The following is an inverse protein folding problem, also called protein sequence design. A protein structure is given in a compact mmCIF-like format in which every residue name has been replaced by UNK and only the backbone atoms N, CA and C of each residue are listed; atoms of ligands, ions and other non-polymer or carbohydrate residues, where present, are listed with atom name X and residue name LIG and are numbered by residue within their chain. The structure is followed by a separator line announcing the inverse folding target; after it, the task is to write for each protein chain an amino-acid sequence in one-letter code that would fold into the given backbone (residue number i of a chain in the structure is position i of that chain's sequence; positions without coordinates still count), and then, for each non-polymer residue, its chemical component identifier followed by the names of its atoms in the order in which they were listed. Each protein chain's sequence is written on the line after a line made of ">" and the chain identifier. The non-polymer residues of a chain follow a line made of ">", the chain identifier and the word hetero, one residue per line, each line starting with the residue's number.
data_IF_265920386236
#
_entry.id   IF_265920386236
#
_cell.length_a   1.000
_cell.length_b   1.000
_cell.length_c   1.000
_cell.angle_alpha   90.00
_cell.angle_beta   90.00
_cell.angle_gamma   90.00
#
_symmetry.space_group_name_H-M   'P 1'
#
loop_
_entity.id
_entity.type
_entity.pdbx_description
1 polymer ?
#
# COMPACT_ATOMS: atom_id res chain seq x y z
N UNK A 1 -25.58 -9.39 -12.77
CA UNK A 1 -24.88 -8.12 -12.33
C UNK A 1 -25.46 -9.42 -10.52
N UNK A 2 -24.21 -8.83 -9.83
CA UNK A 2 -24.33 -9.39 -8.44
C UNK A 2 -25.61 -8.34 -7.77
N UNK A 3 -25.55 -8.95 -6.54
CA UNK A 3 -27.11 -7.91 -5.84
C UNK A 3 -26.74 -7.40 -4.73
N UNK A 4 -26.65 -6.29 -4.28
CA UNK A 4 -26.64 -5.67 -3.22
C UNK A 4 -27.52 -5.57 -1.81
N UNK A 5 -27.11 -5.34 -0.74
CA UNK A 5 -27.56 -5.55 0.48
C UNK A 5 -26.83 -4.68 1.53
N UNK A 6 -27.45 -3.29 1.67
CA UNK A 6 -26.68 -2.51 2.21
C UNK A 6 -26.79 -2.84 3.90
N UNK A 7 -25.86 -2.73 4.82
CA UNK A 7 -25.59 -2.85 6.16
C UNK A 7 -25.37 -2.05 7.07
N UNK A 8 -26.37 -1.91 7.78
CA UNK A 8 -27.21 -0.97 9.19
C UNK A 8 -25.39 -1.30 9.82
N UNK A 9 -25.55 0.48 10.40
CA UNK A 9 -24.77 0.80 11.50
C UNK A 9 -23.09 1.02 10.87
N UNK A 10 -22.41 1.16 12.05
CA UNK A 10 -20.31 1.49 11.34
C UNK A 10 -20.00 0.44 10.91
N UNK A 11 -18.92 0.62 9.96
CA UNK A 11 -18.70 -0.51 9.16
C UNK A 11 -17.33 -0.94 9.91
N UNK A 12 -17.47 -2.33 10.14
CA UNK A 12 -16.03 -2.74 10.95
C UNK A 12 -14.70 -3.01 10.13
N UNK A 13 -13.80 -2.13 9.87
CA UNK A 13 -13.07 -1.33 8.70
C UNK A 13 -12.10 -0.68 9.61
N UNK A 14 -10.66 -1.39 9.76
CA UNK A 14 -9.55 -0.18 10.39
C UNK A 14 -9.69 0.72 9.41
N UNK A 15 -9.64 2.17 9.51
CA UNK A 15 -9.42 3.23 8.99
C UNK A 15 -8.68 4.22 9.78
N UNK A 16 -8.49 4.04 11.00
CA UNK A 16 -7.60 4.76 11.96
C UNK A 16 -8.03 4.84 13.52
N UNK A 17 -7.60 5.86 14.15
CA UNK A 17 -8.43 6.34 15.50
C UNK A 17 -8.39 7.25 15.51
N UNK A 18 -9.24 7.67 15.28
CA UNK A 18 -10.58 9.02 14.09
C UNK A 18 -11.43 8.67 13.59
N UNK A 19 -12.84 9.46 13.81
CA UNK A 19 -14.13 9.48 12.92
C UNK A 19 -13.63 9.47 12.03
N UNK A 20 -14.54 8.51 11.00
CA UNK A 20 -14.34 8.93 9.40
C UNK A 20 -14.96 10.68 9.02
N UNK A 21 -16.04 10.87 10.04
CA UNK A 21 -16.59 12.53 9.73
C UNK A 21 -15.04 13.53 10.29
N UNK A 22 -14.31 13.41 10.66
CA UNK A 22 -13.15 14.11 10.97
C UNK A 22 -12.48 14.40 9.81
N UNK A 23 -12.36 13.53 9.16
CA UNK A 23 -11.63 13.64 7.37
C UNK A 23 -13.30 14.53 6.61
N UNK A 24 -13.81 14.57 6.86
CA UNK A 24 -14.88 14.86 5.74
C UNK A 24 -15.54 13.83 5.36
N UNK A 25 -15.32 12.76 5.73
CA UNK A 25 -16.06 11.41 4.65
C UNK A 25 -17.12 10.78 5.85
N UNK A 26 -18.07 10.05 4.85
CA UNK A 26 -18.55 9.30 5.39
C UNK A 26 -18.71 7.69 5.00
N UNK A 27 -19.09 6.59 5.95
CA UNK A 27 -18.93 5.30 5.79
C UNK A 27 -20.25 4.34 5.33
N UNK A 28 -19.93 3.62 4.62
CA UNK A 28 -21.49 2.82 4.19
C UNK A 28 -20.61 1.14 3.97
N UNK A 29 -21.19 0.33 4.38
CA UNK A 29 -21.03 -1.22 4.52
C UNK A 29 -22.04 -1.71 3.64
N UNK A 30 -21.95 -3.10 2.67
CA UNK A 30 -22.57 -3.99 2.11
C UNK A 30 -22.36 -4.91 1.52
N UNK A 31 -22.83 -5.92 1.58
CA UNK A 31 -23.07 -7.35 1.08
C UNK A 31 -23.07 -7.19 -0.06
N UNK A 32 -22.14 -7.90 -0.78
CA UNK A 32 -21.96 -8.24 -2.55
C UNK A 32 -22.06 -9.55 -2.88
N UNK A 33 -23.94 -10.37 -3.22
CA UNK A 33 -23.73 -11.37 -3.74
C UNK A 33 -24.00 -11.52 -5.00
N UNK A 34 -23.17 -13.07 -5.55
CA UNK A 34 -23.23 -13.40 -6.97
C UNK A 34 -22.71 -14.92 -7.03
N UNK A 35 -22.44 -15.22 -8.38
CA UNK A 35 -22.01 -16.22 -8.83
C UNK A 35 -20.44 -15.92 -9.69
N UNK A 36 -19.67 -16.43 -8.82
CA UNK A 36 -18.35 -16.21 -9.41
C UNK A 36 -17.52 -17.29 -10.26
N UNK A 37 -16.78 -16.84 -11.34
CA UNK A 37 -15.89 -18.02 -12.15
C UNK A 37 -14.48 -18.45 -11.64
N UNK A 38 -13.96 -19.35 -11.91
CA UNK A 38 -12.60 -19.53 -11.43
C UNK A 38 -11.81 -18.96 -13.08
N UNK A 39 -10.48 -18.49 -12.85
CA UNK A 39 -9.71 -18.17 -13.87
C UNK A 39 -9.01 -18.95 -13.86
N UNK A 40 -9.00 -20.52 -13.29
CA UNK A 40 -7.35 -21.00 -13.01
C UNK A 40 -7.57 -22.24 -14.37
N UNK A 41 -7.27 -21.68 -15.59
CA UNK A 41 -7.14 -22.11 -16.89
C UNK A 41 -8.06 -24.06 -17.33
N UNK A 42 -7.25 -24.56 -17.46
CA UNK A 42 -8.17 -26.45 -17.68
C UNK A 42 -8.04 -26.89 -16.09
N UNK A 43 -7.64 -26.38 -15.31
CA UNK A 43 -8.09 -26.87 -14.01
C UNK A 43 -9.31 -26.06 -13.73
N UNK A 44 -10.09 -25.32 -14.25
CA UNK A 44 -10.91 -24.12 -13.80
C UNK A 44 -11.76 -24.83 -12.95
N UNK A 45 -12.06 -24.96 -11.26
CA UNK A 45 -13.30 -24.76 -10.50
C UNK A 45 -14.47 -24.64 -11.15
N UNK A 46 -14.92 -24.00 -11.98
CA UNK A 46 -16.32 -23.32 -12.53
C UNK A 46 -16.80 -22.41 -11.97
N UNK A 47 -17.85 -22.37 -11.55
CA UNK A 47 -18.83 -21.41 -10.73
C UNK A 47 -18.83 -21.57 -9.60
N UNK A 48 -19.04 -20.64 -8.40
CA UNK A 48 -19.61 -20.45 -6.78
C UNK A 48 -20.08 -19.47 -6.27
N UNK A 49 -21.42 -19.61 -5.73
CA UNK A 49 -22.31 -18.79 -5.36
C UNK A 49 -21.17 -18.04 -4.38
N UNK A 50 -21.55 -16.83 -4.22
CA UNK A 50 -20.43 -16.19 -3.18
C UNK A 50 -21.73 -14.16 -2.28
N UNK A 51 -21.24 -14.59 -1.03
CA UNK A 51 -21.04 -13.16 -0.43
C UNK A 51 -20.02 -12.42 0.32
N UNK A 52 -19.69 -11.29 0.12
CA UNK A 52 -18.18 -10.97 0.10
C UNK A 52 -18.98 -9.35 1.00
N UNK A 53 -18.47 -8.92 1.62
CA UNK A 53 -18.62 -7.61 2.17
C UNK A 53 -17.68 -6.36 1.45
N UNK A 54 -18.49 -4.81 0.87
CA UNK A 54 -17.83 -4.29 0.15
C UNK A 54 -17.92 -2.89 1.61
N UNK A 55 -16.83 -1.95 1.91
CA UNK A 55 -17.01 -0.88 2.09
C UNK A 55 -16.65 0.37 1.76
N UNK A 56 -17.56 1.22 1.45
CA UNK A 56 -17.43 2.54 0.96
C UNK A 56 -17.39 3.62 1.60
N UNK A 57 -16.12 4.31 1.35
CA UNK A 57 -16.36 6.13 1.81
C UNK A 57 -16.13 7.15 1.32
N UNK A 58 -17.06 8.04 1.47
CA UNK A 58 -17.50 8.72 0.02
C UNK A 58 -17.08 10.02 0.83
N UNK A 59 -16.70 11.31 0.21
CA UNK A 59 -16.76 12.58 0.63
C UNK A 59 -18.20 13.25 1.08
N UNK A 60 -18.48 13.78 2.57
CA UNK A 60 -19.27 14.25 3.01
C UNK A 60 -20.02 15.62 1.78
N UNK A 61 -19.66 16.35 1.36
CA UNK A 61 -19.88 17.29 0.62
C UNK A 61 -19.48 16.34 -1.36
N UNK A 62 -20.52 16.53 -1.96
CA UNK A 62 -20.85 16.08 -2.70
C UNK A 62 -19.58 16.65 -4.16
N UNK A 63 -19.63 18.21 -3.62
CA UNK A 63 -18.83 19.10 -4.24
C UNK A 63 -17.01 18.87 -4.85
N UNK A 64 -16.78 17.89 -3.39
CA UNK A 64 -15.39 17.44 -3.24
C UNK A 64 -15.02 16.26 -3.88
N UNK A 65 -15.81 15.94 -4.70
CA UNK A 65 -15.66 14.02 -5.44
C UNK A 65 -15.16 15.04 -6.67
N UNK A 66 -13.63 14.29 -7.22
CA UNK A 66 -12.80 14.45 -8.22
C UNK A 66 -13.18 13.47 -9.25
N UNK A 67 -14.52 12.69 -9.48
CA UNK A 67 -15.31 11.83 -10.43
C UNK A 67 -13.96 10.57 -10.18
N UNK A 68 -13.18 10.30 -9.33
CA UNK A 68 -12.41 8.99 -9.15
C UNK A 68 -12.80 7.90 -7.94
N UNK A 69 -12.75 6.59 -8.35
CA UNK A 69 -13.22 5.82 -6.88
C UNK A 69 -11.53 4.88 -7.21
N UNK A 70 -10.79 4.90 -5.95
CA UNK A 70 -10.32 4.02 -5.85
C UNK A 70 -10.87 2.72 -5.20
N UNK A 71 -10.53 1.34 -5.65
CA UNK A 71 -11.33 0.40 -5.06
C UNK A 71 -10.07 -0.33 -4.70
N UNK A 72 -9.44 -0.90 -3.20
CA UNK A 72 -8.75 -1.45 -2.78
C UNK A 72 -9.32 -3.07 -2.60
N UNK A 73 -8.51 -3.68 -3.19
CA UNK A 73 -8.33 -5.23 -2.78
C UNK A 73 -6.95 -5.22 -0.74
N UNK A 74 -8.55 -5.45 -0.14
CA UNK A 74 -7.99 -5.67 1.10
C UNK A 74 -7.10 -6.50 1.55
N UNK A 75 -5.76 -6.23 2.50
CA UNK A 75 -4.86 -6.77 2.77
C UNK A 75 -4.91 -7.86 4.18
N UNK A 76 -5.18 -9.50 3.76
CA UNK A 76 -5.45 -10.25 4.99
C UNK A 76 -4.17 -11.13 5.36
N UNK A 77 -2.55 -10.75 5.51
CA UNK A 77 -1.68 -10.93 5.79
C UNK A 77 -1.71 -11.06 7.33
N UNK A 78 -2.55 -9.80 7.92
CA UNK A 78 -2.48 -9.84 9.65
C UNK A 78 -3.91 -11.17 10.05
N UNK A 79 -4.47 -11.54 9.02
CA UNK A 79 -5.38 -12.54 9.76
C UNK A 79 -6.94 -11.54 9.77
N UNK A 80 -6.89 -10.40 9.28
CA UNK A 80 -7.88 -9.11 9.19
C UNK A 80 -8.05 -8.41 7.61
N UNK A 81 -9.21 -8.06 7.70
CA UNK A 81 -9.66 -7.68 6.36
C UNK A 81 -8.93 -5.92 6.82
N UNK A 82 -7.57 -5.54 6.05
CA UNK A 82 -6.81 -3.93 6.44
C UNK A 82 -6.77 -3.61 5.42
N UNK A 83 -7.24 -2.37 5.59
CA UNK A 83 -7.08 -1.23 4.01
C UNK A 83 -5.64 -0.40 3.96
N UNK A 84 -4.71 -1.55 3.70
CA UNK A 84 -3.23 -0.84 4.10
C UNK A 84 -2.78 0.29 3.61
N UNK A 85 -3.19 0.69 2.26
CA UNK A 85 -3.43 1.60 0.92
C UNK A 85 -4.48 2.63 1.85
N UNK A 86 -5.40 2.29 2.29
CA UNK A 86 -6.09 3.33 3.63
C UNK A 86 -5.16 4.05 4.30
N UNK A 87 -4.15 2.86 4.98
CA UNK A 87 -3.43 3.74 6.13
C UNK A 87 -2.96 4.53 6.11
N UNK A 88 -2.02 3.97 5.06
CA UNK A 88 -0.57 4.69 4.12
C UNK A 88 -0.92 5.97 3.58
N UNK A 89 -2.41 5.96 2.75
CA UNK A 89 -2.42 7.23 1.83
C UNK A 89 -3.70 7.97 1.83
N UNK A 90 -4.43 7.96 2.93
CA UNK A 90 -5.60 8.00 2.77
C UNK A 90 -5.30 10.16 3.09
N UNK A 91 -4.58 10.48 3.81
CA UNK A 91 -4.17 11.97 3.30
C UNK A 91 -4.45 12.25 2.22
N UNK A 92 -4.05 11.99 0.71
CA UNK A 92 -4.11 11.95 -0.21
C UNK A 92 -5.26 11.96 -0.26
N UNK A 93 -5.77 10.77 -0.39
CA UNK A 93 -7.29 10.06 -0.62
C UNK A 93 -8.48 11.22 -0.45
N UNK A 94 -8.11 11.89 0.49
CA UNK A 94 -9.41 12.71 1.61
C UNK A 94 -8.97 14.14 0.79
N UNK A 95 -8.17 14.76 0.86
CA UNK A 95 -7.56 15.82 0.24
C UNK A 95 -8.28 16.11 -1.24
N UNK A 96 -7.82 15.08 -2.15
CA UNK A 96 -8.25 14.99 -3.66
C UNK A 96 -9.15 14.67 -3.88
N UNK A 97 -10.11 14.12 -2.83
CA UNK A 97 -11.98 14.04 -2.97
C UNK A 97 -11.93 12.67 -3.26
N UNK A 98 -11.41 11.57 -3.59
CA UNK A 98 -11.92 10.47 -4.31
C UNK A 98 -12.87 10.00 -3.16
N UNK A 99 -13.40 9.18 -3.93
CA UNK A 99 -13.98 7.99 -3.62
C UNK A 99 -13.34 6.86 -3.31
N UNK A 100 -13.40 6.05 -2.20
CA UNK A 100 -12.60 4.67 -1.55
C UNK A 100 -13.52 3.95 -1.39
N UNK A 101 -13.03 2.41 -1.85
CA UNK A 101 -13.66 1.38 -2.06
C UNK A 101 -13.27 -0.14 -1.24
N UNK A 102 -13.62 -0.55 -0.27
CA UNK A 102 -12.29 -1.42 0.19
C UNK A 102 -13.18 -2.83 0.19
N UNK A 103 -12.68 -3.45 -0.36
CA UNK A 103 -13.37 -4.86 -0.71
C UNK A 103 -12.39 -6.19 -0.12
N UNK A 104 -13.75 -6.96 0.80
CA UNK A 104 -13.07 -8.41 1.02
C UNK A 104 -13.14 -9.28 0.04
N UNK A 105 -12.11 -9.21 -0.62
CA UNK A 105 -11.92 -10.28 -1.54
C UNK A 105 -11.19 -11.63 -1.60
N UNK A 106 -10.56 -11.90 -0.15
CA UNK A 106 -10.12 -13.15 0.55
C UNK A 106 -11.00 -13.64 1.51
N UNK A 107 -10.78 -15.36 1.32
CA UNK A 107 -11.37 -16.12 2.54
C UNK A 107 -10.84 -15.82 3.58
N UNK A 108 -9.79 -16.07 3.65
CA UNK A 108 -9.46 -15.60 5.09
C UNK A 108 -10.10 -14.36 5.36
N UNK A 109 -9.55 -13.06 5.24
CA UNK A 109 -10.50 -11.88 5.71
C UNK A 109 -12.05 -12.11 5.66
N UNK A 110 -12.47 -12.46 5.17
CA UNK A 110 -14.25 -12.79 5.70
C UNK A 110 -14.23 -14.06 6.29
N UNK A 111 -13.90 -15.45 6.28
CA UNK A 111 -13.80 -16.97 7.06
C UNK A 111 -13.12 -17.30 7.58
N UNK A 112 -11.81 -16.56 8.23
CA UNK A 112 -10.45 -17.05 8.88
C UNK A 112 -10.20 -18.12 8.40
N UNK A 113 -9.46 -19.09 9.16
CA UNK A 113 -8.81 -19.97 8.88
C UNK A 113 -7.47 -19.59 7.46
N UNK A 114 -6.19 -20.44 7.43
CA UNK A 114 -5.11 -20.16 6.81
C UNK A 114 -4.14 -19.67 7.53
N UNK A 115 -3.03 -19.47 6.36
CA UNK A 115 -2.15 -18.97 6.89
C UNK A 115 -2.04 -17.23 7.13
N UNK A 116 -1.98 -17.34 8.34
CA UNK A 116 -1.54 -15.58 8.16
C UNK A 116 -0.74 -15.62 9.91
N UNK A 117 -0.41 -14.20 9.64
CA UNK A 117 1.10 -13.57 10.39
C UNK A 117 0.92 -13.46 11.99
N UNK A 118 -0.16 -13.03 12.34
CA UNK A 118 -0.44 -12.56 13.35
C UNK A 118 -1.53 -13.32 14.02
N UNK A 119 -3.08 -13.87 13.62
CA UNK A 119 -4.43 -14.78 13.88
C UNK A 119 -5.33 -14.88 13.17
N UNK A 120 -6.73 -14.97 13.62
CA UNK A 120 -7.62 -14.72 13.24
C UNK A 120 -8.35 -13.61 13.12
N UNK A 121 -8.60 -12.97 12.82
CA UNK A 121 -9.37 -11.61 12.69
C UNK A 121 -10.31 -11.12 11.90
N UNK A 122 -11.01 -12.85 11.29
CA UNK A 122 -11.79 -12.43 10.10
C UNK A 122 -13.14 -11.58 10.34
N UNK A 123 -13.71 -11.27 9.65
CA UNK A 123 -14.99 -10.42 9.98
C UNK A 123 -16.11 -11.70 10.70
N UNK A 124 -16.05 -12.69 10.18
CA UNK A 124 -17.41 -13.64 11.05
C UNK A 124 -16.46 -13.90 12.60
N UNK A 125 -15.02 -14.09 12.93
CA UNK A 125 -14.38 -14.29 13.60
C UNK A 125 -14.82 -13.13 14.58
N UNK A 126 -15.12 -11.50 14.56
CA UNK A 126 -14.76 -10.46 15.40
C UNK A 126 -16.52 -10.20 15.18
N UNK A 127 -17.51 -10.93 14.17
CA UNK A 127 -18.60 -10.07 14.79
C UNK A 127 -19.78 -11.40 13.84
N UNK A 128 -19.83 -12.70 14.68
CA UNK A 128 -20.35 -13.68 13.84
C UNK A 128 -21.95 -13.90 13.74
N UNK A 129 -22.56 -12.58 13.97
CA UNK A 129 -23.96 -12.34 14.00
C UNK A 129 -24.10 -11.36 13.15
N UNK A 130 -23.20 -10.39 12.87
CA UNK A 130 -23.40 -9.62 11.70
C UNK A 130 -22.92 -9.96 10.47
N UNK A 131 -22.10 -10.61 10.09
CA UNK A 131 -21.46 -11.51 9.38
C UNK A 131 -21.68 -12.91 9.07
N UNK A 132 -22.45 -13.72 9.57
CA UNK A 132 -22.82 -14.61 9.75
C UNK A 132 -23.44 -15.02 7.98
N UNK A 133 -23.77 -14.38 7.28
CA UNK A 133 -24.50 -14.52 5.64
C UNK A 133 -23.55 -14.54 4.77
N UNK A 134 -22.10 -14.20 5.26
CA UNK A 134 -20.87 -13.92 4.31
C UNK A 134 -20.59 -15.30 3.62
N UNK A 135 -20.33 -15.85 2.47
CA UNK A 135 -19.82 -16.94 2.24
C UNK A 135 -18.47 -16.32 0.37
N UNK A 136 -17.71 -17.29 1.14
CA UNK A 136 -16.36 -17.09 0.35
C UNK A 136 -16.32 -18.44 -0.28
N UNK A 137 -16.38 -18.34 -1.47
CA UNK A 137 -15.83 -19.94 -2.36
C UNK A 137 -14.49 -20.79 -2.18
N UNK A 138 -13.69 -19.69 -1.68
CA UNK A 138 -12.16 -19.64 -1.89
C UNK A 138 -11.83 -18.70 -3.27
N UNK A 139 -9.92 -18.93 -2.75
CA UNK A 139 -9.53 -17.63 -3.65
C UNK A 139 -8.99 -17.51 -5.01
N UNK A 140 -9.42 -18.85 -5.69
CA UNK A 140 -9.59 -18.95 -6.83
C UNK A 140 -10.72 -18.24 -7.63
N UNK A 141 -12.04 -18.27 -6.76
CA UNK A 141 -12.96 -16.85 -7.09
C UNK A 141 -12.86 -15.38 -6.75
N UNK A 142 -11.73 -15.02 -6.42
CA UNK A 142 -12.16 -13.49 -5.66
C UNK A 142 -11.51 -12.77 -6.91
N UNK A 143 -10.47 -13.36 -8.44
CA UNK A 143 -10.17 -12.15 -9.44
C UNK A 143 -11.90 -11.94 -9.79
N UNK A 144 -12.52 -12.68 -10.22
CA UNK A 144 -14.50 -12.74 -10.70
C UNK A 144 -14.61 -11.82 -9.63
N UNK A 145 -14.98 -11.99 -8.28
CA UNK A 145 -15.46 -10.92 -7.14
C UNK A 145 -15.00 -9.63 -7.32
N UNK A 146 -13.78 -9.20 -7.32
CA UNK A 146 -13.02 -8.51 -7.69
C UNK A 146 -13.56 -7.37 -9.19
N UNK A 147 -13.61 -8.18 -10.11
CA UNK A 147 -14.19 -7.61 -11.05
C UNK A 147 -15.56 -7.08 -11.09
N UNK A 148 -16.22 -7.71 -10.78
CA UNK A 148 -17.61 -7.92 -10.41
C UNK A 148 -17.83 -6.61 -9.47
N UNK A 149 -17.09 -5.98 -8.82
CA UNK A 149 -17.11 -5.06 -7.81
C UNK A 149 -17.17 -3.70 -8.92
N UNK A 150 -15.73 -3.73 -9.92
CA UNK A 150 -15.43 -3.01 -10.29
C UNK A 150 -16.58 -2.55 -11.74
N UNK A 151 -17.47 -3.47 -11.97
CA UNK A 151 -18.55 -4.06 -13.02
C UNK A 151 -19.92 -2.69 -12.30
N UNK A 152 -19.68 -3.25 -10.99
CA UNK A 152 -21.04 -2.06 -10.20
C UNK A 152 -20.75 -1.14 -9.92
N UNK A 153 -19.30 -0.77 -9.99
CA UNK A 153 -19.17 0.97 -9.80
C UNK A 153 -19.23 1.33 -11.38
N UNK A 154 -19.54 1.05 -12.48
CA UNK A 154 -19.65 1.14 -14.26
C UNK A 154 -21.02 1.52 -14.54
N UNK A 155 -21.27 0.37 -13.97
CA UNK A 155 -22.77 0.17 -15.08
C UNK A 155 -23.60 0.78 -13.29
N UNK A 156 -23.93 0.75 -12.10
CA UNK A 156 -25.09 0.70 -11.50
C UNK A 156 -24.50 1.39 -10.04
N UNK A 157 -23.35 2.59 -10.15
CA UNK A 157 -22.50 3.06 -8.65
C UNK A 157 -23.61 3.29 -7.78
N UNK A 158 -24.94 3.94 -7.86
CA UNK A 158 -25.68 4.60 -7.30
C UNK A 158 -25.70 3.40 -6.10
N UNK A 159 -25.73 2.17 -6.43
CA UNK A 159 -26.18 1.29 -5.77
C UNK A 159 -24.70 1.06 -4.12
N UNK A 160 -23.68 1.30 -4.60
CA UNK A 160 -22.63 1.79 -3.28
C UNK A 160 -22.39 2.66 -3.32
N UNK A 161 -22.51 4.09 -4.45
CA UNK A 161 -21.75 5.26 -3.68
C UNK A 161 -22.67 6.34 -3.81
N UNK A 162 -24.32 5.89 -3.81
CA UNK A 162 -25.21 7.23 -3.71
C UNK A 162 -25.17 8.21 -4.82
N UNK A 163 -24.94 9.14 -4.66
CA UNK A 163 -24.87 10.04 -5.81
C UNK A 163 -23.60 10.16 -6.23
N UNK A 164 -22.75 9.62 -6.35
CA UNK A 164 -21.69 10.11 -6.81
C UNK A 164 -21.19 8.90 -8.21
N UNK A 165 -20.84 9.71 -9.12
CA UNK A 165 -20.92 8.80 -10.15
C UNK A 165 -19.48 9.01 -11.20
N UNK A 166 -18.86 7.63 -10.67
CA UNK A 166 -17.26 8.39 -10.54
C UNK A 166 -16.78 7.96 -12.93
N UNK A 167 -16.41 8.83 -12.95
CA UNK A 167 -15.20 8.68 -14.62
C UNK A 167 -14.07 7.98 -14.75
N UNK A 168 -13.33 7.53 -13.53
CA UNK A 168 -12.26 6.80 -13.31
C UNK A 168 -12.55 5.25 -12.26
N UNK A 169 -12.25 4.86 -12.43
CA UNK A 169 -12.57 3.49 -11.28
C UNK A 169 -10.51 2.66 -11.38
N UNK A 170 -10.09 2.81 -10.48
CA UNK A 170 -8.58 2.49 -10.09
C UNK A 170 -8.10 1.83 -9.28
N UNK A 171 -7.77 0.34 -9.32
CA UNK A 171 -7.54 -0.91 -8.34
C UNK A 171 -5.98 -0.98 -7.46
N UNK A 172 -6.24 -0.78 -6.35
CA UNK A 172 -4.96 -0.88 -5.19
C UNK A 172 -4.57 -1.94 -4.65
N UNK A 173 -3.67 -2.52 -4.20
CA UNK A 173 -3.27 -3.37 -3.51
C UNK A 173 -1.88 -3.44 -3.30
N UNK A 174 -2.09 -4.00 -1.60
CA UNK A 174 -0.65 -3.65 -0.66
C UNK A 174 0.05 -4.92 -0.66
N UNK A 175 1.27 -5.23 -0.64
CA UNK A 175 1.83 -6.39 -0.03
C UNK A 175 1.41 -7.85 -0.49
N UNK A 176 0.63 -8.54 0.08
CA UNK A 176 0.25 -9.76 -0.10
C UNK A 176 -1.49 -9.19 -1.37
N UNK A 177 -1.90 -8.58 -0.99
CA UNK A 177 -2.98 -8.73 -2.31
C UNK A 177 -2.60 -7.54 -3.30
N UNK A 178 -1.33 -6.60 -3.19
CA UNK A 178 -0.67 -6.01 -4.36
C UNK A 178 -0.13 -7.48 -4.92
N UNK A 179 0.01 -8.91 -4.29
CA UNK A 179 0.56 -10.36 -5.32
C UNK A 179 -0.93 -10.80 -6.11
N UNK A 180 -1.95 -10.73 -5.66
CA UNK A 180 -2.81 -10.74 -6.26
C UNK A 180 -3.58 -9.55 -7.45
N UNK A 181 -2.97 -8.76 -6.67
CA UNK A 181 -3.50 -7.54 -8.06
C UNK A 181 -2.65 -8.00 -8.97
N UNK A 182 -0.99 -8.15 -8.87
CA UNK A 182 -0.30 -8.66 -10.24
C UNK A 182 -0.89 -9.83 -11.02
N UNK A 183 -1.54 -10.67 -10.12
CA UNK A 183 -1.81 -12.06 -10.63
C UNK A 183 -2.87 -11.11 -11.95
N UNK A 184 -4.06 -10.08 -11.24
CA UNK A 184 -5.14 -9.45 -11.78
C UNK A 184 -4.90 -8.77 -13.43
N UNK A 185 -3.78 -8.45 -13.19
CA UNK A 185 -3.28 -7.52 -14.44
C UNK A 185 -2.93 -8.89 -15.27
N UNK A 186 -2.18 -9.50 -14.98
CA UNK A 186 -1.45 -10.58 -16.13
C UNK A 186 -2.28 -11.19 -16.49
N UNK A 187 -3.39 -11.98 -15.88
CA UNK A 187 -4.14 -13.21 -16.45
C UNK A 187 -5.94 -12.42 -16.55
N UNK A 188 -5.98 -11.38 -15.48
CA UNK A 188 -7.58 -11.42 -15.71
C UNK A 188 -7.98 -9.95 -16.26
N UNK A 189 -7.08 -9.08 -16.03
CA UNK A 189 -7.38 -7.86 -16.98
C UNK A 189 -7.78 -7.10 -18.21
N UNK A 190 -7.15 -8.11 -19.06
CA UNK A 190 -6.81 -7.87 -20.85
C UNK A 190 -8.86 -8.53 -20.75
N UNK A 191 -9.45 -9.44 -20.12
CA UNK A 191 -10.89 -10.03 -20.35
C UNK A 191 -11.68 -9.27 -19.55
N UNK A 192 -11.34 -9.03 -18.33
CA UNK A 192 -12.53 -8.06 -17.39
C UNK A 192 -12.70 -6.99 -17.76
N UNK A 193 -11.21 -6.14 -18.21
CA UNK A 193 -11.46 -4.57 -18.36
C UNK A 193 -12.56 -3.38 -17.41
N UNK A 194 -12.36 -4.27 -15.99
CA UNK A 194 -13.08 -3.32 -15.27
C UNK A 194 -12.66 -1.59 -14.47
N UNK A 195 -10.47 -1.80 -14.68
CA UNK A 195 -10.24 -0.73 -13.98
C UNK A 195 -9.31 0.32 -15.30
N UNK A 196 -9.08 1.60 -15.25
CA UNK A 196 -8.69 2.40 -15.91
C UNK A 196 -7.22 2.46 -15.25
N UNK A 197 -6.37 1.90 -14.16
CA UNK A 197 -5.09 1.98 -13.76
C UNK A 197 -5.07 0.94 -12.38
N UNK A 198 -4.28 0.99 -12.04
CA UNK A 198 -3.47 -0.15 -10.97
C UNK A 198 -2.60 0.55 -10.16
N UNK A 199 -2.46 0.54 -9.00
CA UNK A 199 -1.64 1.20 -7.94
C UNK A 199 -1.05 -0.32 -7.21
N UNK A 200 0.21 -0.74 -7.31
CA UNK A 200 0.81 -2.45 -7.01
C UNK A 200 1.88 -1.62 -5.73
N UNK A 201 1.38 -1.93 -4.16
CA UNK A 201 2.53 -0.99 -3.45
C UNK A 201 2.93 -2.74 -2.84
N UNK A 202 4.33 -2.20 -2.22
CA UNK A 202 5.04 -3.37 -1.54
C UNK A 202 5.16 -4.72 -2.35
N UNK A 203 4.91 -5.14 -3.37
CA UNK A 203 4.76 -6.30 -3.59
C UNK A 203 6.39 -7.09 -3.79
N UNK A 204 6.16 -8.33 -3.31
CA UNK A 204 6.93 -9.38 -3.83
C UNK A 204 7.53 -9.85 -5.17
N UNK A 205 8.13 -10.91 -5.37
CA UNK A 205 8.80 -11.03 -6.35
C UNK A 205 8.14 -12.10 -7.02
N UNK A 206 6.98 -12.66 -6.51
CA UNK A 206 5.85 -13.09 -7.07
C UNK A 206 4.98 -12.94 -7.07
N UNK A 207 4.02 -13.62 -7.52
CA UNK A 207 2.34 -13.33 -7.65
C UNK A 207 1.49 -14.08 -6.91
N UNK A 208 0.32 -13.90 -6.85
CA UNK A 208 -0.63 -15.13 -5.94
C UNK A 208 -0.49 -16.08 -7.37
N UNK A 209 -1.33 -17.44 -7.15
CA UNK A 209 -1.85 -18.32 -7.97
C UNK A 209 -2.90 -18.01 -8.30
N UNK A 210 -3.47 -18.54 -9.15
CA UNK A 210 -4.86 -18.38 -9.99
C UNK A 210 -5.98 -19.32 -9.44
N UNK A 211 -4.97 -20.42 -9.13
CA UNK A 211 -6.35 -21.57 -8.42
C UNK A 211 -6.23 -21.14 -6.81
N UNK A 212 -6.08 -20.15 -6.27
CA UNK A 212 -6.40 -19.66 -5.22
C UNK A 212 -5.59 -20.15 -4.00
N UNK A 213 -4.22 -20.95 -4.40
CA UNK A 213 -3.51 -21.75 -3.60
C UNK A 213 -2.87 -20.46 -2.71
N UNK A 214 -3.20 -20.87 -0.94
CA UNK A 214 -2.13 -20.04 -0.48
C UNK A 214 -0.33 -20.05 -0.29
N UNK A 215 0.11 -18.44 -0.76
CA UNK A 215 1.27 -18.35 -0.66
C UNK A 215 2.01 -18.88 -0.21
N UNK A 216 1.79 -18.67 1.76
CA UNK A 216 2.45 -19.39 2.81
C UNK A 216 2.64 -20.95 2.14
N UNK A 217 1.78 -21.45 2.71
CA UNK A 217 1.22 -23.01 2.43
C UNK A 217 2.18 -23.44 0.93
N UNK A 218 2.63 -22.80 -0.11
CA UNK A 218 3.40 -23.05 -1.55
C UNK A 218 4.94 -23.12 -0.76
N UNK A 219 5.33 -21.84 -0.20
CA UNK A 219 6.59 -21.83 0.26
C UNK A 219 7.04 -23.33 1.66
N UNK A 220 5.83 -23.19 2.38
CA UNK A 220 6.24 -23.91 3.35
C UNK A 220 6.28 -25.83 3.01
N UNK A 221 5.66 -26.07 1.47
CA UNK A 221 6.07 -27.25 0.95
C UNK A 221 6.87 -27.17 0.30
N UNK A 222 7.81 -26.07 0.31
CA UNK A 222 9.41 -25.94 -0.61
C UNK A 222 9.23 -25.58 -1.78
N UNK A 223 8.08 -24.81 -2.45
CA UNK A 223 7.79 -24.45 -3.51
C UNK A 223 8.22 -22.84 -3.87
N UNK A 224 8.76 -22.64 -4.62
CA UNK A 224 9.52 -21.48 -4.70
C UNK A 224 8.77 -20.71 -5.50
N UNK A 225 7.90 -19.62 -5.15
CA UNK A 225 7.39 -18.56 -5.87
C UNK A 225 8.09 -17.89 -7.30
N UNK A 226 7.59 -18.39 -8.85
CA UNK A 226 8.23 -18.26 -9.67
C UNK A 226 8.75 -16.49 -10.08
N UNK A 227 9.09 -15.57 -10.60
CA UNK A 227 9.14 -14.33 -10.70
C UNK A 227 8.22 -13.65 -12.00
N UNK A 228 7.37 -12.92 -11.19
CA UNK A 228 6.06 -12.57 -11.45
C UNK A 228 6.57 -11.11 -12.36
N UNK A 229 6.86 -10.96 -13.00
CA UNK A 229 7.30 -9.38 -13.97
C UNK A 229 5.48 -9.17 -14.41
N UNK A 230 5.15 -7.75 -14.85
CA UNK A 230 4.49 -7.35 -15.43
C UNK A 230 4.22 -7.66 -17.08
N UNK A 231 3.33 -8.01 -17.89
CA UNK A 231 3.29 -8.28 -19.09
C UNK A 231 3.97 -7.28 -20.32
N UNK A 232 4.05 -7.30 -20.94
CA UNK A 232 4.22 -6.17 -21.65
C UNK A 232 3.44 -5.74 -22.12
N UNK A 233 2.05 -6.14 -22.72
CA UNK A 233 1.02 -5.12 -23.70
C UNK A 233 0.10 -5.09 -22.58
N UNK A 234 0.42 -4.41 -21.13
CA UNK A 234 -0.39 -3.61 -20.49
C UNK A 234 -1.68 -3.02 -20.96
N UNK A 235 -2.57 -3.21 -20.57
CA UNK A 235 -3.90 -2.43 -20.84
C UNK A 235 -4.11 -0.84 -20.61
N UNK A 236 -3.74 -0.67 -19.08
CA UNK A 236 -4.07 0.52 -18.57
C UNK A 236 -2.92 0.95 -17.83
N UNK A 237 -2.56 2.02 -17.42
CA UNK A 237 -1.34 2.44 -16.66
C UNK A 237 -1.39 1.42 -15.19
N UNK A 238 0.41 1.27 -14.86
CA UNK A 238 0.49 0.28 -13.88
C UNK A 238 1.40 1.13 -12.99
N UNK A 239 1.02 1.87 -12.05
CA UNK A 239 1.78 2.08 -11.03
C UNK A 239 2.69 1.19 -9.75
N UNK A 240 3.94 1.64 -9.91
CA UNK A 240 4.35 -0.13 -8.94
C UNK A 240 5.33 0.79 -8.18
N UNK A 241 5.01 0.47 -6.52
CA UNK A 241 5.77 0.66 -5.25
C UNK A 241 6.50 0.18 -4.56
N UNK A 242 7.87 0.34 -4.51
CA UNK A 242 8.44 -0.42 -3.60
C UNK A 242 9.81 -0.10 -2.52
N UNK A 243 9.65 -0.77 -1.43
CA UNK A 243 10.54 -0.34 -0.25
C UNK A 243 11.97 -0.93 -0.70
N UNK A 244 12.92 -1.06 0.07
CA UNK A 244 13.92 -1.73 0.53
C UNK A 244 13.62 -3.12 0.49
N UNK A 245 12.88 -3.19 1.96
CA UNK A 245 12.44 -4.65 1.89
C UNK A 245 11.95 -5.42 1.02
N UNK A 246 11.34 -4.87 0.27
CA UNK A 246 10.59 -5.43 -0.91
C UNK A 246 11.75 -6.29 -1.94
N UNK A 247 12.78 -5.08 -2.68
CA UNK A 247 13.37 -5.27 -3.16
C UNK A 247 14.21 -6.46 -2.92
N UNK A 248 14.77 -6.47 -1.54
CA UNK A 248 15.56 -7.80 -1.65
C UNK A 248 14.75 -8.98 -0.98
N UNK A 249 13.60 -8.61 -0.62
CA UNK A 249 12.77 -9.71 0.01
C UNK A 249 13.05 -9.77 1.74
N UNK A 250 12.11 -10.57 2.35
CA UNK A 250 11.78 -10.68 3.73
C UNK A 250 11.50 -11.80 4.00
N UNK A 251 10.15 -12.42 4.30
CA UNK A 251 9.19 -13.67 4.54
C UNK A 251 9.28 -14.35 2.79
N UNK A 252 9.38 -13.26 2.09
CA UNK A 252 8.76 -13.75 1.06
C UNK A 252 10.17 -13.71 -0.26
N UNK A 253 11.09 -14.08 -1.51
CA UNK A 253 11.22 -13.75 -2.27
C UNK A 253 11.28 -12.49 -3.00
N UNK A 254 12.59 -11.68 -2.71
CA UNK A 254 12.33 -10.53 -2.97
C UNK A 254 11.86 -9.79 -4.32
N UNK A 255 11.63 -8.44 -4.69
CA UNK A 255 10.89 -7.57 -6.13
C UNK A 255 11.87 -7.91 -7.05
N UNK A 256 13.38 -7.87 -6.76
CA UNK A 256 14.85 -7.70 -8.02
C UNK A 256 14.36 -9.12 -8.72
N UNK A 257 13.99 -10.21 -8.85
CA UNK A 257 13.64 -11.24 -9.36
C UNK A 257 12.96 -10.80 -10.39
N UNK A 258 11.85 -9.57 -10.42
CA UNK A 258 10.84 -9.51 -11.06
C UNK A 258 11.06 -7.81 -11.64
N UNK A 259 12.18 -7.54 -11.67
CA UNK A 259 12.52 -6.27 -12.48
C UNK A 259 12.39 -6.01 -12.92
N UNK A 260 11.86 -5.14 -14.18
CA UNK A 260 11.61 -5.17 -15.49
C UNK A 260 11.85 -3.66 -15.90
N UNK A 261 12.30 -3.59 -17.10
CA UNK A 261 12.24 -1.73 -17.30
C UNK A 261 10.76 -1.23 -17.32
N UNK A 262 10.71 0.13 -16.83
CA UNK A 262 9.52 0.99 -17.28
C UNK A 262 9.21 1.20 -19.13
N UNK A 263 8.30 1.06 -19.00
CA UNK A 263 7.39 0.98 -20.61
C UNK A 263 6.31 2.62 -20.76
N UNK A 264 5.69 2.51 -21.72
CA UNK A 264 4.09 3.21 -21.66
C UNK A 264 3.58 3.00 -20.89
N UNK A 265 3.01 1.98 -20.15
CA UNK A 265 2.11 1.74 -19.33
C UNK A 265 2.79 0.99 -17.61
N UNK A 266 3.57 1.00 -17.85
CA UNK A 266 4.35 0.79 -16.39
C UNK A 266 5.32 1.34 -16.09
N UNK A 267 5.19 2.45 -14.57
CA UNK A 267 6.13 3.24 -13.89
C UNK A 267 6.55 1.99 -12.75
N UNK A 268 7.65 2.03 -12.54
CA UNK A 268 8.14 1.39 -10.80
C UNK A 268 9.44 2.61 -10.23
N UNK A 269 8.63 2.61 -9.01
CA UNK A 269 9.69 3.90 -8.21
C UNK A 269 9.78 2.28 -6.97
N UNK A 270 11.06 2.62 -6.60
CA UNK A 270 11.72 2.16 -6.00
C UNK A 270 12.09 2.90 -4.83
N UNK A 271 12.10 3.03 -3.22
CA UNK A 271 12.37 4.14 -2.53
C UNK A 271 13.43 3.85 -1.70
N UNK A 272 14.29 4.74 -1.34
CA UNK A 272 15.38 4.83 -0.79
C UNK A 272 14.95 5.24 0.39
N UNK A 273 15.34 4.19 2.09
CA UNK A 273 15.63 4.52 2.80
C UNK A 273 14.06 3.84 3.49
N UNK A 274 13.44 3.30 2.96
CA UNK A 274 12.38 2.71 3.45
C UNK A 274 12.20 0.94 3.75
N UNK A 275 11.34 0.92 4.22
CA UNK A 275 11.26 -0.57 4.79
C UNK A 275 9.23 -0.78 4.62
N UNK A 276 9.27 -2.20 4.29
CA UNK A 276 7.60 -3.05 4.07
C UNK A 276 7.03 -1.89 4.81
N UNK A 277 7.14 -2.10 6.30
CA UNK A 277 6.25 -1.50 6.96
C UNK A 277 6.75 -0.71 8.00
N UNK A 278 6.58 0.48 8.94
CA UNK A 278 6.94 1.53 9.72
C UNK A 278 6.69 2.24 10.44
N UNK A 279 7.09 3.37 11.20
CA UNK A 279 6.79 3.86 12.23
C UNK A 279 4.94 4.52 11.23
N UNK A 280 4.80 5.16 10.43
CA UNK A 280 3.79 5.24 9.99
C UNK A 280 3.00 4.64 9.96
N UNK A 281 3.08 2.72 9.64
CA UNK A 281 1.73 1.84 9.07
C UNK A 281 1.23 2.08 10.89
N UNK A 282 2.26 1.56 11.34
CA UNK A 282 1.70 1.33 13.29
C UNK A 282 1.56 2.09 14.36
N UNK A 283 1.34 3.43 13.62
CA UNK A 283 1.63 4.36 15.25
C UNK A 283 0.95 5.63 14.44
N UNK A 284 1.77 6.58 12.82
CA UNK A 284 1.24 7.60 12.88
C UNK A 284 0.17 7.77 11.82
N UNK A 285 -0.14 6.62 10.89
CA UNK A 285 -1.19 6.72 9.98
C UNK A 285 -2.16 6.64 10.91
N UNK A 286 -2.46 5.91 12.27
CA UNK A 286 -3.85 6.31 13.00
C UNK A 286 -4.36 7.03 13.43
N UNK A 287 -3.76 8.20 13.48
CA UNK A 287 -3.64 9.33 14.06
C UNK A 287 -3.29 10.60 13.21
N UNK A 288 -3.12 10.50 11.87
CA UNK A 288 -2.72 11.59 10.93
C UNK A 288 -4.49 11.95 10.29
N UNK A 289 -4.99 12.79 10.77
CA UNK A 289 -6.12 13.38 10.26
C UNK A 289 -5.93 14.30 9.48
N UNK A 290 -4.35 14.92 9.23
CA UNK A 290 -4.45 15.92 8.78
C UNK A 290 -4.29 17.41 9.69
N UNK A 291 -4.75 17.00 10.61
CA UNK A 291 -5.35 18.18 11.94
C UNK A 291 -4.49 17.34 13.06
N UNK A 292 -3.40 16.69 13.29
CA UNK A 292 -2.79 16.37 14.21
C UNK A 292 -1.46 17.13 14.03
N UNK A 293 -0.53 17.85 15.16
CA UNK A 293 -0.24 18.30 15.25
C UNK A 293 0.91 17.71 14.90
N UNK A 294 2.03 18.83 14.74
CA UNK A 294 3.81 18.18 14.33
C UNK A 294 4.54 17.60 15.51
N UNK A 295 4.03 18.23 16.86
CA UNK A 295 4.82 17.18 18.26
C UNK A 295 4.16 16.10 17.98
N UNK A 296 2.87 15.77 17.75
CA UNK A 296 2.27 14.24 17.97
C UNK A 296 2.62 13.36 16.80
N UNK A 297 2.89 13.73 15.25
CA UNK A 297 3.30 13.15 14.64
C UNK A 297 5.06 13.12 14.83
N UNK A 298 5.86 14.13 15.27
CA UNK A 298 7.23 13.44 15.68
C UNK A 298 7.29 12.99 16.64
N UNK A 299 6.52 12.62 17.73
CA UNK A 299 6.21 11.52 18.99
C UNK A 299 6.03 10.29 17.94
N UNK A 300 5.21 10.31 17.19
CA UNK A 300 5.15 9.06 16.62
C UNK A 300 6.23 8.35 16.03
N UNK A 301 7.15 9.42 15.33
CA UNK A 301 8.25 8.82 14.38
C UNK A 301 9.37 9.12 15.26
N UNK A 302 9.55 9.01 16.73
CA UNK A 302 10.37 9.25 17.60
C UNK A 302 10.93 7.82 17.53
N UNK A 303 12.39 7.29 17.34
CA UNK A 303 12.91 5.83 17.52
C UNK A 303 12.19 4.75 18.32
N UNK A 304 12.06 3.64 17.91
CA UNK A 304 11.70 2.73 18.88
C UNK A 304 11.95 1.24 18.66
N UNK A 305 12.43 0.59 19.54
CA UNK A 305 12.50 -0.83 19.32
C UNK A 305 11.69 -1.62 20.22
N UNK A 306 10.42 -1.63 20.25
CA UNK A 306 9.06 -1.46 20.64
C UNK A 306 8.34 -2.37 19.60
N UNK A 307 7.95 -3.45 19.13
CA UNK A 307 7.10 -4.01 18.15
C UNK A 307 5.83 -4.53 18.21
N UNK A 308 4.98 -3.68 18.41
CA UNK A 308 3.93 -5.25 18.71
C UNK A 308 4.05 -5.91 19.99
N UNK A 309 4.59 -5.19 21.08
CA UNK A 309 4.79 -5.94 22.42
C UNK A 309 6.17 -6.56 22.71
N UNK A 310 7.01 -6.83 21.37
CA UNK A 310 7.61 -7.47 21.46
C UNK A 310 9.23 -5.99 21.27
N UNK A 311 9.92 -6.32 22.17
CA UNK A 311 11.69 -5.36 22.05
C UNK A 311 12.95 -6.02 20.88
N UNK A 312 12.65 -5.48 20.07
CA UNK A 312 13.74 -5.67 19.18
C UNK A 312 15.30 -5.28 19.53
N UNK A 313 16.33 -5.96 18.75
CA UNK A 313 17.27 -5.30 19.04
C UNK A 313 18.07 -3.76 18.56
N UNK A 314 17.53 -3.08 17.60
CA UNK A 314 17.41 -2.03 17.25
C UNK A 314 16.11 -1.35 16.59
N UNK A 315 15.75 0.31 16.78
CA UNK A 315 15.16 0.62 16.58
C UNK A 315 14.41 0.19 14.97
N UNK A 316 13.10 -0.29 14.73
CA UNK A 316 12.56 -0.47 13.46
C UNK A 316 12.21 1.43 12.72
N UNK A 317 12.19 0.81 11.56
CA UNK A 317 12.36 2.26 10.15
C UNK A 317 11.36 2.99 10.80
N UNK A 318 11.58 4.84 11.13
CA UNK A 318 11.28 5.51 11.43
C UNK A 318 10.92 6.36 10.70
N UNK A 319 11.68 6.34 8.82
CA UNK A 319 11.72 7.30 8.27
C UNK A 319 9.68 7.90 7.91
N UNK A 320 10.05 9.12 7.34
CA UNK A 320 8.59 9.40 7.10
C UNK A 320 8.43 9.18 5.89
N UNK A 321 9.09 9.71 4.86
CA UNK A 321 9.03 9.53 3.25
C UNK A 321 8.05 8.33 2.50
N UNK A 322 8.28 7.01 3.11
CA UNK A 322 7.05 6.24 2.82
C UNK A 322 5.99 6.56 1.99
N UNK A 323 4.94 7.19 2.60
CA UNK A 323 3.65 7.41 2.84
C UNK A 323 3.80 8.85 1.82
N UNK A 324 4.53 10.07 2.21
CA UNK A 324 4.67 10.85 1.20
C UNK A 324 4.83 10.61 -0.14
N UNK A 325 6.03 9.51 -0.13
CA UNK A 325 6.06 9.14 -1.87
C UNK A 325 4.67 8.23 -2.32
N UNK A 326 4.17 7.58 -1.58
CA UNK A 326 3.09 7.21 -1.80
C UNK A 326 1.92 7.60 -2.34
N UNK A 327 1.78 8.34 -1.88
CA UNK A 327 0.91 10.06 -1.63
C UNK A 327 0.64 10.10 -3.25
N UNK A 328 2.18 10.59 -3.74
CA UNK A 328 2.83 11.34 -4.84
C UNK A 328 2.60 10.44 -5.74
N UNK A 329 2.82 9.03 -5.53
CA UNK A 329 2.71 7.76 -6.59
C UNK A 329 1.16 7.88 -7.15
N UNK A 330 0.60 8.03 -6.14
CA UNK A 330 -1.01 7.87 -6.31
C UNK A 330 -1.46 9.19 -6.80
N UNK A 331 -1.10 10.17 -6.65
CA UNK A 331 -1.51 11.59 -7.62
C UNK A 331 -1.02 11.43 -8.73
N UNK A 332 0.04 10.71 -9.21
CA UNK A 332 0.89 10.59 -10.18
C UNK A 332 -0.03 9.67 -11.46
N UNK A 333 -0.32 8.42 -10.76
CA UNK A 333 -1.12 7.38 -11.47
C UNK A 333 -2.13 7.82 -11.93
N UNK A 334 -2.98 8.89 -10.77
CA UNK A 334 -4.66 9.57 -11.04
C UNK A 334 -4.19 10.75 -12.40
N UNK A 335 -3.31 11.40 -12.54
CA UNK A 335 -3.12 12.12 -13.64
C UNK A 335 -2.49 11.43 -14.87
N UNK A 336 -2.01 10.46 -14.67
CA UNK A 336 -1.71 9.44 -15.86
C UNK A 336 -3.03 8.73 -16.76
N UNK A 337 -3.84 8.25 -15.54
CA UNK A 337 -5.13 7.84 -16.20
C UNK A 337 -5.76 8.22 -16.57
N UNK A 338 -5.99 10.36 -16.30
CA UNK A 338 -6.96 11.35 -17.00
C UNK A 338 -5.95 11.28 -17.90
N UNK A 339 -5.06 11.78 -17.78
CA UNK A 339 -3.89 12.99 -19.15
C UNK A 339 -3.15 11.70 -20.06
N UNK A 340 -2.91 10.77 -20.02
CA UNK A 340 -1.47 9.93 -20.58
C UNK A 340 -0.44 10.50 -20.14
N UNK A 341 -0.24 11.56 -18.93
CA UNK A 341 0.71 12.15 -19.01
C UNK A 341 1.57 10.78 -17.58
N UNK A 342 2.57 10.21 -18.07
CA UNK A 342 3.16 9.16 -17.00
C UNK A 342 3.80 10.07 -15.94
N UNK A 343 4.25 9.47 -14.69
CA UNK A 343 4.74 10.12 -13.60
C UNK A 343 6.12 9.67 -13.92
N UNK A 344 7.76 10.55 -13.60
CA UNK A 344 8.56 10.56 -14.13
C UNK A 344 9.01 8.99 -13.56
N UNK A 345 9.94 8.21 -14.88
CA UNK A 345 10.98 7.11 -14.87
C UNK A 345 11.62 7.31 -13.60
N UNK A 346 12.24 6.57 -12.53
CA UNK A 346 13.55 6.47 -11.78
C UNK A 346 14.26 5.99 -12.08
N UNK A 347 16.03 5.48 -12.00
CA UNK A 347 16.52 4.81 -11.70
C UNK A 347 15.98 3.57 -10.65
N UNK A 348 16.73 2.36 -10.49
CA UNK A 348 16.51 1.75 -9.59
C UNK A 348 17.22 1.95 -8.47
N UNK A 349 17.00 1.39 -7.48
CA UNK A 349 18.08 0.86 -6.12
C UNK A 349 19.07 0.42 -6.57
N UNK A 350 20.20 0.11 -6.62
CA UNK A 350 21.38 0.19 -7.16
C UNK A 350 21.97 -1.09 -6.01
N UNK A 351 22.02 -2.43 -6.13
CA UNK A 351 22.24 -3.85 -6.05
C UNK A 351 23.53 -4.60 -6.74
N UNK A 352 24.24 -4.83 -5.94
CA UNK A 352 25.62 -5.92 -6.01
C UNK A 352 25.27 -7.62 -5.84
N UNK A 353 25.86 -7.99 -5.96
CA UNK A 353 26.39 -9.41 -5.81
C UNK A 353 24.76 -10.24 -5.48
N UNK A 354 25.35 -11.87 -5.16
CA UNK A 354 24.31 -12.50 -4.66
C UNK A 354 23.01 -13.01 -4.67
N UNK A 355 22.44 -13.69 -4.43
CA UNK A 355 20.90 -13.69 -4.26
C UNK A 355 20.35 -14.25 -2.60
N UNK A 356 19.54 -13.58 -2.52
CA UNK A 356 19.36 -12.18 -2.51
C UNK A 356 20.53 -11.13 -2.87
N UNK A 357 20.42 -9.86 -3.71
CA UNK A 357 21.26 -8.93 -3.80
C UNK A 357 21.60 -8.27 -2.65
N UNK A 358 22.70 -7.82 -2.54
CA UNK A 358 22.92 -6.65 -1.47
C UNK A 358 23.00 -5.06 -1.87
N UNK A 359 22.11 -4.47 -1.19
CA UNK A 359 22.29 -2.78 -1.35
C UNK A 359 23.71 -2.06 -1.74
N UNK A 360 23.56 -1.14 -2.87
CA UNK A 360 25.44 -0.70 -2.64
C UNK A 360 24.57 1.07 -1.80
N UNK A 361 25.16 1.17 -0.88
CA UNK A 361 25.27 2.02 0.04
C UNK A 361 26.24 2.98 0.33
N UNK A 362 25.86 4.67 0.03
CA UNK A 362 26.90 5.80 0.57
C UNK A 362 27.72 5.42 1.90
N UNK A 363 28.52 6.78 2.31
CA UNK A 363 29.47 6.73 3.62
C UNK A 363 28.40 6.33 4.50
N UNK A 364 27.70 7.22 4.95
CA UNK A 364 26.12 6.87 5.99
C UNK A 364 25.52 5.59 5.92
N UNK A 365 25.77 4.79 4.91
CA UNK A 365 25.12 3.54 5.08
C UNK A 365 23.58 3.74 4.36
N UNK A 366 23.34 4.31 3.39
CA UNK A 366 21.93 5.04 3.03
C UNK A 366 21.74 4.37 1.40
N UNK A 367 21.40 3.72 1.43
CA UNK A 367 21.06 3.18 0.35
C UNK A 367 21.01 3.66 -1.04
N UNK A 368 22.02 4.55 -2.41
CA UNK A 368 21.83 4.68 -3.71
C UNK A 368 20.93 4.18 -5.00
N UNK A 369 20.73 5.08 -5.57
CA UNK A 369 19.42 5.27 -6.28
C UNK A 369 17.93 5.54 -5.89
N UNK A 370 17.12 4.70 -6.95
CA UNK A 370 15.71 5.43 -6.57
C UNK A 370 15.19 6.36 -6.00
N UNK A 371 13.90 6.21 -5.92
CA UNK A 371 13.53 8.05 -5.07
C UNK A 371 14.11 8.14 -4.23
N UNK A 372 14.54 8.69 -4.21
CA UNK A 372 15.15 9.98 -3.28
C UNK A 372 14.80 11.33 -2.58
N UNK A 373 14.22 10.96 -1.64
CA UNK A 373 13.95 12.38 -0.89
C UNK A 373 14.81 13.18 0.70
N UNK A 374 14.28 14.44 1.08
CA UNK A 374 15.55 14.80 1.60
C UNK A 374 15.83 13.98 3.02
N UNK A 375 14.93 13.63 3.57
CA UNK A 375 15.19 12.23 4.23
C UNK A 375 16.90 11.51 4.38
N UNK A 376 16.95 11.28 2.83
CA UNK A 376 17.78 10.10 2.48
C UNK A 376 19.08 10.72 1.95
N UNK A 377 18.75 12.60 0.99
CA UNK A 377 19.81 13.02 1.11
C UNK A 377 20.94 14.48 1.59
N UNK A 378 19.62 14.73 2.43
CA UNK A 378 19.98 15.26 3.71
C UNK A 378 19.75 15.00 5.30
N UNK A 379 20.68 13.60 5.68
CA UNK A 379 20.17 12.97 6.53
C UNK A 379 20.27 13.27 8.14
N UNK A 380 19.81 13.31 8.64
CA UNK A 380 20.13 13.22 10.43
C UNK A 380 20.34 12.21 11.32
N UNK A 381 20.00 11.09 10.44
CA UNK A 381 19.72 9.52 10.88
C UNK A 381 19.79 8.51 9.53
N UNK A 382 20.09 7.48 9.46
CA UNK A 382 19.96 6.89 8.70
C UNK A 382 18.68 5.76 9.00
N UNK A 383 17.84 5.49 7.92
CA UNK A 383 16.77 4.67 8.18
C UNK A 383 16.82 3.22 6.77
N UNK A 384 16.43 2.03 6.85
CA UNK A 384 16.64 0.80 6.06
C UNK A 384 15.42 -0.37 5.73
N UNK A 385 15.30 -0.91 5.08
CA UNK A 385 14.37 -1.62 4.41
C UNK A 385 14.91 -3.17 5.38
N UNK A 386 16.39 -3.02 5.45
CA UNK A 386 17.25 -4.53 6.09
C UNK A 386 17.31 -4.03 7.75
N UNK A 387 17.49 -4.99 8.87
CA UNK A 387 17.93 -4.72 10.25
C UNK A 387 16.37 -6.26 10.40
N UNK A 388 17.13 -6.41 11.73
CA UNK A 388 15.87 -7.23 12.85
C UNK A 388 16.12 -8.57 12.58
N UNK A 389 16.90 -9.35 11.64
CA UNK A 389 16.63 -10.22 11.06
C UNK A 389 16.12 -11.31 11.93
N UNK A 390 16.85 -11.57 13.64
CA UNK A 390 16.26 -12.58 14.05
C UNK A 390 14.67 -12.50 14.44
N UNK A 391 13.57 -12.10 13.79
CA UNK A 391 12.44 -11.87 14.22
C UNK A 391 11.83 -11.86 12.42
N UNK A 392 11.04 -12.84 12.65
CA UNK A 392 10.34 -12.95 10.79
C UNK A 392 9.76 -11.77 10.62
N UNK A 393 9.06 -11.16 11.23
CA UNK A 393 7.39 -9.90 11.53
C UNK A 393 8.44 -8.39 11.75
N UNK A 394 9.32 -8.47 12.55
CA UNK A 394 10.18 -7.88 12.26
C UNK A 394 11.36 -7.23 11.36
N UNK A 395 11.67 -8.36 10.40
CA UNK A 395 12.25 -8.24 8.90
C UNK A 395 11.60 -7.34 8.02
N UNK A 396 9.87 -6.90 8.22
CA UNK A 396 8.92 -6.04 7.74
C UNK A 396 9.09 -4.89 7.64
N UNK A 397 9.62 -4.40 8.81
CA UNK A 397 9.98 -2.90 9.52
C UNK A 397 11.41 -2.42 9.46
N UNK A 398 12.44 -3.26 8.71
CA UNK A 398 13.84 -2.83 8.83
C UNK A 398 14.35 -2.11 9.78
N UNK A 399 14.89 -1.05 10.00
CA UNK A 399 15.78 -0.57 10.88
C UNK A 399 16.12 0.58 10.62
N UNK A 400 16.24 1.55 11.91
CA UNK A 400 16.33 3.27 12.16
C UNK A 400 17.50 3.64 13.06
N UNK A 401 18.04 4.40 12.76
CA UNK A 401 19.39 4.97 13.80
C UNK A 401 19.92 6.64 13.62
N UNK A 402 19.61 7.41 14.57
CA UNK A 402 20.04 8.34 14.56
C UNK A 402 21.54 9.01 14.76
N UNK A 403 22.11 9.66 13.89
CA UNK A 403 23.69 9.96 13.95
C UNK A 403 23.80 10.77 15.24
N UNK A 404 25.12 10.21 15.81
CA UNK A 404 25.31 11.05 16.99
C UNK A 404 25.40 12.55 16.82
N UNK A 405 26.05 13.35 17.85
CA UNK A 405 26.48 14.86 17.65
C UNK A 405 27.19 15.22 16.78
N UNK A 406 28.68 14.24 16.99
CA UNK A 406 29.95 14.78 16.14
C UNK A 406 29.37 14.44 14.57
N UNK A 407 28.91 13.58 14.41
CA UNK A 407 27.92 13.40 12.50
C UNK A 407 27.10 14.26 12.55
N UNK A 408 26.59 14.52 13.15
CA UNK A 408 25.38 15.97 12.86
C UNK A 408 26.46 17.35 12.77
N UNK A 409 27.35 17.51 13.52
CA UNK A 409 27.88 18.40 13.83
C UNK A 409 28.92 18.52 12.68
N UNK A 410 29.15 17.45 11.83
CA UNK A 410 30.16 17.22 11.33
C UNK A 410 29.31 17.91 9.83
N UNK A 411 28.65 16.99 9.52
CA UNK A 411 27.53 17.12 8.15
C UNK A 411 26.88 18.43 8.44
N UNK A 412 26.50 19.39 9.74
CA UNK A 412 25.84 20.45 9.21
C UNK A 412 26.80 21.37 10.40
N UNK A 413 27.85 21.86 10.11
CA UNK A 413 28.80 22.88 10.99
C UNK A 413 28.06 24.07 11.01
N UNK A 414 26.95 24.55 10.73
CA UNK A 414 26.24 25.97 10.52
C UNK A 414 25.00 24.96 11.50
N UNK A 415 24.57 24.03 11.96
CA UNK A 415 23.89 23.44 12.93
C UNK A 415 22.29 23.49 12.38
N UNK A 416 21.38 23.51 12.98
CA UNK A 416 19.88 23.41 12.39
C UNK A 416 19.68 24.57 11.47
N UNK A 417 20.16 25.66 10.96
CA UNK A 417 19.79 26.89 10.37
C UNK A 417 20.38 26.38 9.17
N UNK A 418 21.49 25.45 8.83
CA UNK A 418 22.23 24.73 7.94
C UNK A 418 21.68 23.67 7.25
N UNK A 419 21.20 22.98 8.18
CA UNK A 419 20.52 21.37 7.98
C UNK A 419 19.04 22.05 6.99
N UNK A 420 18.27 22.45 7.76
CA UNK A 420 16.54 23.20 7.46
C UNK A 420 16.84 23.94 6.11
N UNK A 421 18.23 24.78 5.55
CA UNK A 421 18.49 25.37 4.62
C UNK A 421 18.80 24.14 3.33
N UNK A 422 19.56 23.37 3.60
CA UNK A 422 19.74 22.01 2.58
C UNK A 422 18.69 21.12 2.58
N UNK A 423 18.04 20.76 3.63
CA UNK A 423 16.44 20.00 3.47
C UNK A 423 15.63 20.99 2.67
N UNK A 424 15.40 22.08 2.87
CA UNK A 424 14.66 23.06 2.10
C UNK A 424 14.87 22.70 0.42
N UNK A 425 16.04 23.00 -0.02
CA UNK A 425 16.28 22.60 -1.51
C UNK A 425 16.32 21.16 -1.74
N UNK A 426 16.42 20.29 -1.18
CA UNK A 426 16.45 18.75 -1.60
C UNK A 426 14.60 18.39 -1.38
N UNK A 427 14.00 19.20 -0.90
CA UNK A 427 12.50 19.31 -0.93
C UNK A 427 11.89 19.96 -1.90
N UNK A 428 12.35 20.78 -2.26
CA UNK A 428 12.14 21.59 -3.21
C UNK A 428 12.14 20.55 -4.41
N UNK A 429 13.72 20.30 -4.63
CA UNK A 429 13.65 19.58 -5.44
C UNK A 429 12.98 18.39 -6.06
N UNK A 430 12.71 17.05 -5.31
CA UNK A 430 11.55 16.24 -4.79
C UNK A 430 10.17 16.63 -5.47
N UNK A 431 10.03 17.87 -5.35
CA UNK A 431 8.65 18.28 -5.40
C UNK A 431 8.52 18.63 -6.94
N UNK A 432 9.65 19.39 -7.61
CA UNK A 432 9.96 19.50 -8.70
C UNK A 432 9.67 18.54 -9.93
N UNK A 433 10.27 17.42 -8.83
CA UNK A 433 10.61 15.54 -9.48
C UNK A 433 8.83 14.94 -9.68
N UNK A 434 8.60 15.78 -8.98
CA UNK A 434 6.84 14.66 -8.68
C UNK A 434 7.02 13.74 -7.47
N UNK A 435 8.14 13.29 -6.69
CA UNK A 435 8.40 12.17 -5.98
C UNK A 435 8.03 12.78 -3.88
N UNK A 436 7.69 14.33 -4.22
CA UNK A 436 6.20 14.64 -3.46
C UNK A 436 5.72 15.75 -3.85
N UNK A 437 4.45 15.83 -3.13
CA UNK A 437 3.37 16.62 -3.29
C UNK A 437 3.93 18.43 -2.38
N UNK A 438 3.39 19.45 -3.75
CA UNK A 438 3.70 20.42 -2.84
C UNK A 438 2.43 20.51 -1.79
N UNK A 439 1.81 20.21 -1.40
CA UNK A 439 0.37 20.12 -0.09
C UNK A 439 1.47 19.15 0.84
N UNK A 440 2.00 18.65 0.78
CA UNK A 440 2.73 18.08 2.06
C UNK A 440 3.90 19.17 2.50
N UNK A 441 3.88 19.89 1.76
CA UNK A 441 6.01 20.68 1.83
C UNK A 441 5.75 21.07 3.43
N UNK A 442 4.71 21.94 3.87
CA UNK A 442 5.08 22.43 5.13
C UNK A 442 5.44 21.68 6.22
N UNK A 443 4.01 20.81 5.97
CA UNK A 443 4.38 19.82 6.89
C UNK A 443 5.52 18.98 7.06
N UNK A 444 6.29 18.52 5.91
CA UNK A 444 7.25 18.18 6.02
C UNK A 444 8.48 18.89 6.40
N UNK A 445 8.40 20.28 6.27
CA UNK A 445 9.38 21.08 7.33
C UNK A 445 9.33 21.32 8.21
N UNK A 446 8.29 21.69 9.03
CA UNK A 446 7.83 21.28 9.59
C UNK A 446 8.37 20.26 10.66
N UNK A 447 8.14 19.11 10.63
CA UNK A 447 8.48 17.53 11.07
C UNK A 447 10.09 17.84 10.83
N UNK A 448 10.57 17.79 9.81
CA UNK A 448 12.29 17.78 9.45
C UNK A 448 12.86 18.81 11.09
N UNK A 449 12.27 20.13 10.85
CA UNK A 449 12.72 21.00 11.97
C UNK A 449 12.14 20.65 13.27
N UNK A 450 11.23 19.24 13.96
CA UNK A 450 11.08 18.65 15.14
C UNK A 450 11.72 18.04 15.44
N UNK A 451 12.74 17.26 14.38
CA UNK A 451 13.35 15.85 14.51
C UNK A 451 14.61 15.94 14.72
N UNK A 452 15.17 17.41 14.04
CA UNK A 452 16.75 18.23 14.39
C UNK A 452 16.88 17.52 15.41
#
# INVERSE_FOLDING_TARGET
>A
MPSITPVAGEPNLIIGSYDISDVGYTAAEFFVSGTASSFAGEGALGEADYTTRVVALTPTDVTKFNGTVVVEWLNVSGGVDAPAVWLMAHREIVREGYAYVGVSAQAVGVQGGGDTLVGDFSLKTQDPQRYSTLHHPGDAYSFDMFSQVGQLLRESPAELLGRFTPEFVMAFGESQSAMFLTTYINHVDQLARMYDGFLVHSRFGGAAPLDGASILSELEKGHRLDPSPFRDDLRVPVMNVITETDVVGAILPGYYMARQPDNERLRTWEIAGTAHADAYTIKVGFIDTGAATIEELAAGYAPSNELMGQRLPQPFNFGPQHHYVLQAAISGLHTWVRTATPPPSVPRLDTEGGEPPSFTVDEHGIVVGGVRTPWVDVPVGRTSGGGNADNPMALLFGSGELFDEATRERLYPGGKNEYLARFTDSLDAAIRAGYLLRADRDEILALASATY
#
